data_IF_532673102475
#
_entry.id   IF_532673102475
#
_cell.length_a   1.000
_cell.length_b   1.000
_cell.length_c   1.000
_cell.angle_alpha   90.00
_cell.angle_beta   90.00
_cell.angle_gamma   90.00
#
_symmetry.space_group_name_H-M   'P 1'
#
loop_
_entity.id
_entity.type
_entity.pdbx_description
1 polymer ?
#
# COMPACT_ATOMS: atom_id res chain seq x y z
N UNK A 1 -23.31 61.22 -33.46
CA UNK A 1 -23.40 61.46 -32.62
C UNK A 1 -23.11 60.62 -31.43
N UNK A 2 -22.05 60.55 -30.94
CA UNK A 2 -21.83 60.07 -29.52
C UNK A 2 -22.09 58.48 -29.10
N UNK A 3 -21.54 57.68 -27.87
CA UNK A 3 -20.15 57.59 -28.07
C UNK A 3 -20.37 56.29 -27.39
N UNK A 4 -19.16 55.76 -26.88
CA UNK A 4 -18.85 54.50 -26.04
C UNK A 4 -19.50 53.63 -25.43
N UNK A 5 -19.32 52.26 -25.51
CA UNK A 5 -18.20 51.89 -23.88
C UNK A 5 -17.69 50.58 -24.17
N UNK A 6 -16.79 50.76 -23.79
CA UNK A 6 -15.55 49.23 -23.28
C UNK A 6 -15.72 49.11 -21.86
N UNK A 7 -16.13 47.69 -21.15
CA UNK A 7 -15.18 47.17 -20.08
C UNK A 7 -15.63 45.83 -19.69
N UNK A 8 -14.29 45.39 -19.93
CA UNK A 8 -13.65 44.44 -19.25
C UNK A 8 -14.40 43.26 -18.57
N UNK A 9 -13.76 41.89 -18.90
CA UNK A 9 -14.06 40.84 -18.41
C UNK A 9 -13.17 39.66 -19.06
N UNK A 10 -11.74 39.73 -18.82
CA UNK A 10 -10.85 39.21 -19.57
C UNK A 10 -10.00 38.21 -18.33
N UNK A 11 -11.07 36.89 -18.36
CA UNK A 11 -11.11 35.72 -18.22
C UNK A 11 -9.60 34.72 -18.24
N UNK A 12 -8.73 35.16 -18.02
CA UNK A 12 -7.38 34.21 -17.95
C UNK A 12 -8.37 32.89 -17.09
N UNK A 13 -8.46 31.75 -17.64
CA UNK A 13 -8.44 30.58 -17.35
C UNK A 13 -7.48 29.77 -18.03
N UNK A 14 -6.32 29.39 -16.42
CA UNK A 14 -5.53 28.60 -16.42
C UNK A 14 -5.13 27.20 -17.68
N UNK A 15 -3.87 27.60 -18.20
CA UNK A 15 -2.76 26.35 -18.50
C UNK A 15 -3.40 25.18 -17.41
N UNK A 16 -3.76 24.19 -18.28
CA UNK A 16 -3.59 22.60 -18.05
C UNK A 16 -3.51 21.76 -19.45
N UNK A 17 -2.87 22.21 -19.98
CA UNK A 17 -2.58 21.42 -21.33
C UNK A 17 -1.39 20.13 -20.23
N UNK A 18 -1.73 18.90 -19.84
CA UNK A 18 -1.10 18.22 -18.79
C UNK A 18 -0.96 17.18 -19.68
N UNK A 19 0.39 17.45 -20.65
CA UNK A 19 1.27 16.36 -21.83
C UNK A 19 0.90 14.97 -21.53
N UNK A 20 0.54 14.17 -21.16
CA UNK A 20 0.32 13.03 -21.06
C UNK A 20 1.44 11.82 -21.51
N UNK A 21 2.73 12.70 -21.46
CA UNK A 21 3.92 11.54 -21.56
C UNK A 21 3.68 10.08 -20.80
N UNK A 22 3.12 9.57 -21.42
CA UNK A 22 3.58 7.71 -20.67
C UNK A 22 4.90 7.60 -20.78
N UNK A 23 5.79 8.12 -20.38
CA UNK A 23 7.33 7.51 -20.03
C UNK A 23 7.20 6.20 -20.05
N UNK A 24 6.78 4.96 -20.84
CA UNK A 24 6.93 3.48 -20.24
C UNK A 24 8.79 3.24 -20.08
N UNK A 25 8.51 4.05 -18.35
CA UNK A 25 9.70 3.64 -18.17
C UNK A 25 9.93 1.93 -18.01
N UNK A 26 10.39 1.88 -18.87
CA UNK A 26 10.96 -0.30 -18.66
C UNK A 26 11.55 -0.27 -17.06
N UNK A 27 10.90 -0.70 -16.17
CA UNK A 27 11.45 -1.53 -15.33
C UNK A 27 12.52 -3.03 -16.29
N UNK A 28 13.53 -2.35 -16.75
CA UNK A 28 14.32 -3.43 -17.35
C UNK A 28 14.93 -4.21 -16.43
N UNK A 29 13.76 -5.17 -16.04
CA UNK A 29 14.07 -7.08 -15.24
C UNK A 29 14.67 -6.25 -14.11
N UNK A 30 14.17 -6.50 -13.16
CA UNK A 30 14.75 -6.32 -11.81
C UNK A 30 16.01 -7.45 -11.91
N UNK A 31 17.26 -7.53 -11.75
CA UNK A 31 18.10 -7.97 -11.80
C UNK A 31 17.80 -8.99 -10.93
N UNK A 32 17.20 -9.80 -9.98
CA UNK A 32 16.55 -10.78 -9.41
C UNK A 32 17.88 -11.50 -9.33
N UNK A 33 18.91 -11.20 -8.83
CA UNK A 33 20.13 -12.04 -8.88
C UNK A 33 20.05 -13.36 -8.46
N UNK A 34 20.23 -14.09 -9.56
CA UNK A 34 19.75 -15.70 -9.54
C UNK A 34 20.94 -16.59 -9.07
N UNK A 35 20.80 -16.52 -7.20
CA UNK A 35 21.66 -17.17 -6.25
C UNK A 35 21.67 -17.28 -4.83
N UNK A 36 21.75 -18.51 -4.33
CA UNK A 36 21.52 -18.73 -3.04
C UNK A 36 21.82 -17.61 -1.74
N UNK A 37 21.21 -16.79 -0.63
CA UNK A 37 21.31 -15.86 -0.31
C UNK A 37 21.58 -14.84 -0.39
N UNK A 38 21.25 -14.11 -1.72
CA UNK A 38 21.24 -12.60 -2.01
C UNK A 38 20.02 -12.45 -1.29
N UNK A 39 19.93 -11.04 -1.23
CA UNK A 39 18.66 -9.88 -0.55
C UNK A 39 17.83 -10.19 -1.32
N UNK A 40 16.55 -10.00 -1.18
CA UNK A 40 15.10 -9.99 -1.57
C UNK A 40 14.98 -8.30 -1.96
N UNK A 41 15.74 -8.04 -3.13
CA UNK A 41 15.34 -6.49 -3.21
C UNK A 41 14.79 -6.07 -4.22
N UNK A 42 14.12 -5.14 -4.89
CA UNK A 42 14.04 -4.75 -6.25
C UNK A 42 14.62 -4.10 -7.23
N UNK A 43 15.98 -3.73 -6.21
CA UNK A 43 16.72 -3.12 -6.66
C UNK A 43 18.32 -3.63 -7.35
N UNK A 44 18.90 -3.08 -8.07
CA UNK A 44 20.32 -3.38 -8.40
C UNK A 44 21.25 -2.73 -7.39
N UNK A 45 22.58 -3.80 -7.26
CA UNK A 45 23.73 -3.10 -6.99
C UNK A 45 23.63 -1.59 -6.30
N UNK A 46 23.88 -0.70 -6.97
CA UNK A 46 24.02 0.53 -6.86
C UNK A 46 22.66 1.40 -6.77
N UNK A 47 21.98 0.02 -6.15
CA UNK A 47 20.49 1.19 -5.01
C UNK A 47 19.37 1.71 -6.16
N UNK A 48 18.59 2.44 -5.79
CA UNK A 48 17.78 3.18 -6.88
C UNK A 48 18.41 4.69 -7.11
N UNK A 49 18.19 5.58 -8.19
CA UNK A 49 19.09 6.36 -8.76
C UNK A 49 18.15 7.44 -8.90
N UNK A 50 17.05 7.44 -8.10
CA UNK A 50 16.23 8.40 -7.55
C UNK A 50 14.87 8.60 -6.86
N UNK A 51 14.25 9.41 -6.54
CA UNK A 51 13.38 9.78 -5.55
C UNK A 51 11.86 9.08 -6.59
N UNK A 52 12.12 9.63 -7.85
CA UNK A 52 10.69 9.09 -8.72
C UNK A 52 10.80 7.47 -8.55
N UNK A 53 12.08 6.99 -8.96
CA UNK A 53 12.14 5.59 -9.25
C UNK A 53 11.77 4.84 -7.82
N UNK A 54 12.26 5.62 -6.65
CA UNK A 54 11.55 5.21 -5.92
C UNK A 54 10.14 4.93 -5.15
N UNK A 55 9.26 5.85 -5.65
CA UNK A 55 7.99 6.28 -5.80
C UNK A 55 7.65 5.14 -6.44
N UNK A 56 8.07 5.24 -8.00
CA UNK A 56 7.36 3.76 -8.51
C UNK A 56 7.72 2.27 -8.21
N UNK A 57 8.39 2.40 -7.68
CA UNK A 57 8.70 0.95 -6.91
C UNK A 57 7.68 0.63 -5.77
N UNK A 58 7.58 1.84 -4.56
CA UNK A 58 6.30 2.04 -3.76
C UNK A 58 5.07 1.69 -4.26
N UNK A 59 4.80 2.60 -5.15
CA UNK A 59 3.51 2.13 -6.32
C UNK A 59 3.30 0.73 -6.12
N UNK A 60 4.08 0.21 -6.99
CA UNK A 60 4.21 -0.92 -7.83
C UNK A 60 4.12 -2.10 -6.39
N UNK A 61 5.12 -2.11 -5.28
CA UNK A 61 4.78 -2.92 -3.99
C UNK A 61 3.43 -3.13 -3.16
N UNK A 62 2.94 -2.03 -3.83
CA UNK A 62 1.15 -1.69 -2.88
C UNK A 62 0.25 -2.47 -3.94
N UNK A 63 0.77 -3.31 -5.23
CA UNK A 63 -0.04 -4.10 -6.00
C UNK A 63 0.26 -5.30 -5.84
N UNK A 64 1.63 -5.69 -4.52
CA UNK A 64 1.88 -7.23 -4.57
C UNK A 64 1.87 -7.25 -3.52
N UNK A 65 1.10 -7.01 -2.44
CA UNK A 65 0.53 -7.28 -1.12
C UNK A 65 -0.50 -8.47 -0.84
N UNK A 66 -0.32 -8.99 0.15
CA UNK A 66 -1.04 -10.06 0.69
C UNK A 66 -1.38 -9.88 2.22
N UNK A 67 -3.40 -9.65 1.73
CA UNK A 67 -3.54 -9.18 2.89
C UNK A 67 -3.92 -10.40 3.62
N UNK A 68 -3.78 -11.27 4.89
CA UNK A 68 -4.23 -12.44 5.96
C UNK A 68 -4.83 -11.85 7.21
N UNK A 69 -5.90 -12.72 7.06
CA UNK A 69 -7.13 -11.94 8.33
C UNK A 69 -7.24 -13.00 9.21
N UNK A 70 -6.74 -13.01 10.25
CA UNK A 70 -7.34 -13.92 11.42
C UNK A 70 -8.47 -13.48 12.20
N UNK A 71 -9.47 -14.44 11.93
CA UNK A 71 -10.72 -14.22 12.43
C UNK A 71 -10.65 -15.00 13.39
N UNK A 72 -11.08 -13.92 14.70
CA UNK A 72 -10.87 -15.23 16.04
C UNK A 72 -12.58 -16.47 15.91
N UNK A 73 -12.19 -17.86 16.16
CA UNK A 73 -13.39 -18.09 15.75
C UNK A 73 -14.46 -18.16 17.21
N UNK A 74 -15.63 -18.09 16.81
CA UNK A 74 -16.80 -17.91 17.69
C UNK A 74 -17.05 -19.19 19.19
N UNK A 75 -16.44 -20.25 18.58
CA UNK A 75 -15.98 -21.57 19.64
C UNK A 75 -14.85 -21.69 19.90
N UNK A 76 -14.39 -22.18 21.03
CA UNK A 76 -12.66 -21.90 21.73
C UNK A 76 -12.02 -23.24 21.13
N UNK A 77 -12.91 -23.74 20.42
CA UNK A 77 -12.36 -25.23 20.02
C UNK A 77 -11.80 -24.84 18.58
N UNK A 78 -12.05 -24.23 17.66
CA UNK A 78 -11.67 -24.37 16.04
C UNK A 78 -10.30 -23.15 16.73
N UNK A 79 -9.67 -23.83 15.29
CA UNK A 79 -8.23 -22.33 15.32
C UNK A 79 -8.47 -21.70 14.77
N UNK A 80 -8.42 -20.52 14.42
CA UNK A 80 -8.78 -19.43 13.66
C UNK A 80 -8.19 -19.65 12.30
N UNK A 81 -9.03 -19.63 11.66
CA UNK A 81 -8.78 -19.44 10.00
C UNK A 81 -8.22 -18.57 9.58
N UNK A 82 -7.27 -18.72 8.62
CA UNK A 82 -6.37 -17.25 7.92
C UNK A 82 -6.94 -17.31 6.90
N UNK A 83 -8.20 -16.14 6.35
CA UNK A 83 -8.56 -15.72 4.73
C UNK A 83 -7.33 -14.90 4.47
N UNK A 84 -6.51 -15.68 2.93
CA UNK A 84 -5.45 -15.04 2.13
C UNK A 84 -5.88 -14.52 0.77
N UNK A 85 -5.90 -12.84 0.69
CA UNK A 85 -6.11 -12.09 -0.63
C UNK A 85 -4.62 -11.85 -1.03
N UNK A 86 -4.23 -12.68 -1.88
CA UNK A 86 -3.38 -12.22 -3.13
C UNK A 86 -3.31 -10.98 -3.82
N UNK A 87 -2.26 -10.25 -4.08
CA UNK A 87 -2.31 -8.96 -4.66
C UNK A 87 -3.85 -8.26 -4.35
N UNK A 88 -3.83 -7.92 -2.89
CA UNK A 88 -5.29 -7.18 -2.73
C UNK A 88 -5.51 -5.85 -3.12
N UNK A 89 -6.71 -5.23 -3.55
CA UNK A 89 -6.95 -4.55 -3.43
C UNK A 89 -7.92 -3.99 -3.02
N UNK A 90 -8.16 -2.49 -2.77
CA UNK A 90 -10.02 -1.64 -2.43
C UNK A 90 -10.41 -1.76 -3.41
N UNK A 91 -11.83 -2.23 -3.30
CA UNK A 91 -12.62 -1.79 -4.74
C UNK A 91 -13.77 -1.65 -4.09
N UNK A 92 -15.07 -0.77 -4.57
CA UNK A 92 -16.11 -0.69 -4.61
C UNK A 92 -16.91 -2.00 -4.92
N UNK A 93 -17.63 -2.48 -4.22
CA UNK A 93 -18.71 -3.78 -4.38
C UNK A 93 -20.38 -2.97 -4.92
N UNK A 94 -20.37 -3.78 -6.23
CA UNK A 94 -20.24 -4.24 -6.98
C UNK A 94 -19.45 -3.37 -8.02
N UNK A 95 -18.23 -4.10 -8.32
CA UNK A 95 -17.14 -3.83 -9.00
C UNK A 95 -17.81 -3.71 -10.51
N UNK A 96 -17.27 -2.77 -10.93
CA UNK A 96 -17.86 -2.29 -12.64
C UNK A 96 -17.02 -1.63 -13.49
N UNK A 97 -17.13 -1.83 -14.46
CA UNK A 97 -15.82 -1.87 -15.87
C UNK A 97 -15.86 0.02 -15.43
N UNK A 98 -14.55 0.09 -15.63
CA UNK A 98 -14.46 1.76 -15.21
C UNK A 98 -13.82 2.55 -14.18
N UNK A 99 -14.54 1.32 -12.92
CA UNK A 99 -14.29 1.58 -11.50
C UNK A 99 -12.65 0.99 -11.35
N UNK A 100 -11.70 2.32 -10.17
CA UNK A 100 -10.58 2.08 -10.13
C UNK A 100 -9.88 0.94 -8.59
N UNK A 101 -9.22 0.27 -8.66
CA UNK A 101 -8.01 -0.44 -8.21
C UNK A 101 -7.54 0.53 -7.16
N UNK A 102 -7.99 0.58 -6.05
CA UNK A 102 -7.24 1.55 -4.96
C UNK A 102 -5.88 0.43 -4.32
N UNK A 103 -4.58 0.39 -3.68
CA UNK A 103 -3.38 0.16 -3.25
C UNK A 103 -3.30 1.00 -1.61
N UNK A 104 -4.59 1.52 -1.44
CA UNK A 104 -4.41 2.52 -0.15
C UNK A 104 -5.65 2.56 0.26
N UNK A 105 -5.46 2.74 2.19
CA UNK A 105 -6.65 2.79 2.67
C UNK A 105 -6.93 4.76 3.35
N UNK A 106 -7.55 4.61 3.38
CA UNK A 106 -8.19 6.31 3.45
C UNK A 106 -8.99 6.28 4.56
N UNK A 107 -8.76 7.13 5.68
CA UNK A 107 -9.28 7.32 7.03
C UNK A 107 -9.59 8.31 7.29
N UNK A 108 -9.83 8.77 8.39
CA UNK A 108 -10.09 10.18 9.53
C UNK A 108 -9.58 9.39 10.82
N UNK A 109 -8.48 10.61 11.04
CA UNK A 109 -7.66 10.40 12.09
C UNK A 109 -8.70 11.11 13.40
N UNK A 110 -8.51 11.09 14.80
CA UNK A 110 -9.25 11.59 15.84
C UNK A 110 -9.36 12.94 15.36
N UNK A 111 -8.07 13.71 14.95
CA UNK A 111 -7.82 15.20 15.15
C UNK A 111 -9.19 15.45 13.77
N UNK A 112 -9.61 14.82 12.74
CA UNK A 112 -10.58 15.16 11.79
C UNK A 112 -9.36 14.96 10.79
N UNK A 113 -8.30 14.62 10.39
CA UNK A 113 -7.31 14.50 9.24
C UNK A 113 -7.51 13.44 8.60
N UNK A 114 -7.75 13.70 7.38
CA UNK A 114 -7.82 12.03 6.40
C UNK A 114 -5.85 12.16 5.91
N UNK A 115 -6.18 10.80 6.42
CA UNK A 115 -4.97 10.00 6.27
C UNK A 115 -4.83 9.25 5.07
N UNK A 116 -4.68 8.49 4.05
CA UNK A 116 -4.00 7.95 3.12
C UNK A 116 -3.32 7.04 3.49
N UNK A 117 -3.19 5.88 3.76
CA UNK A 117 -1.94 4.89 3.86
C UNK A 117 -1.85 3.70 3.04
N UNK A 118 -0.88 3.65 2.39
CA UNK A 118 -0.30 2.99 1.45
C UNK A 118 -0.46 1.29 1.58
N UNK A 119 -0.68 0.41 0.93
CA UNK A 119 -0.35 -0.90 0.99
C UNK A 119 0.88 -1.31 1.25
N UNK A 120 1.89 -0.81 0.58
CA UNK A 120 3.23 -0.93 0.44
C UNK A 120 3.92 -0.64 2.07
N UNK A 121 3.19 0.20 2.83
CA UNK A 121 3.47 0.66 4.44
C UNK A 121 2.66 -0.69 5.07
N UNK A 122 1.47 -0.78 5.02
CA UNK A 122 0.56 -1.33 6.10
C UNK A 122 1.44 -2.42 6.36
N UNK A 123 1.82 -2.97 7.82
CA UNK A 123 2.59 -3.83 7.98
C UNK A 123 0.88 -4.84 8.53
N UNK A 124 0.23 -3.88 9.67
CA UNK A 124 -0.91 -5.01 9.98
C UNK A 124 -2.21 -4.32 10.08
N UNK A 125 -3.17 -4.61 10.70
CA UNK A 125 -4.31 -3.72 11.63
C UNK A 125 -5.08 -4.48 12.48
N UNK A 126 -5.69 -3.77 13.40
CA UNK A 126 -6.65 -4.49 14.19
C UNK A 126 -7.83 -3.90 14.25
N UNK A 127 -8.96 -4.31 14.64
CA UNK A 127 -10.38 -3.38 14.43
C UNK A 127 -10.85 -3.13 15.59
N UNK A 128 -10.76 -1.88 16.21
CA UNK A 128 -10.68 -0.71 17.31
C UNK A 128 -12.58 -1.29 17.57
N UNK A 129 -13.12 -0.74 17.23
CA UNK A 129 -14.85 -0.42 17.07
C UNK A 129 -14.90 -0.57 15.55
N UNK A 130 -16.74 -1.11 15.64
CA UNK A 130 -17.96 -0.46 14.26
C UNK A 130 -18.99 -0.24 14.55
N UNK A 131 -19.45 0.69 13.47
CA UNK A 131 -20.58 1.03 13.93
C UNK A 131 -21.50 0.65 12.37
N UNK A 132 -22.71 1.20 12.10
CA UNK A 132 -23.32 0.77 11.16
C UNK A 132 -22.65 1.37 9.69
N UNK A 133 -22.03 2.00 9.76
CA UNK A 133 -21.04 3.15 8.63
C UNK A 133 -19.87 3.53 8.45
N UNK A 134 -18.84 2.81 9.72
CA UNK A 134 -17.71 3.40 10.23
C UNK A 134 -17.14 2.41 10.72
N UNK A 135 -16.04 1.96 10.42
CA UNK A 135 -14.62 1.22 10.93
C UNK A 135 -13.67 1.71 11.40
N UNK A 136 -13.15 1.53 12.64
CA UNK A 136 -12.24 2.48 13.35
C UNK A 136 -11.33 1.14 13.78
N UNK A 137 -9.81 1.78 12.76
CA UNK A 137 -8.81 0.66 12.70
C UNK A 137 -7.37 1.01 13.65
N UNK A 138 -6.60 0.04 14.01
CA UNK A 138 -5.11 0.70 14.61
C UNK A 138 -4.61 -0.04 13.22
N UNK A 139 -3.83 0.80 12.37
CA UNK A 139 -2.89 1.06 11.79
C UNK A 139 -1.58 0.24 11.77
N UNK A 140 -0.98 -0.50 11.79
CA UNK A 140 0.76 -0.78 12.27
C UNK A 140 1.21 0.08 10.59
N UNK A 141 1.56 0.92 10.30
CA UNK A 141 2.47 1.41 9.72
C UNK A 141 4.19 1.61 9.62
N UNK A 142 4.65 0.65 8.57
CA UNK A 142 6.13 0.15 8.24
C UNK A 142 6.32 -0.19 7.15
N UNK A 143 7.74 0.27 6.79
CA UNK A 143 8.56 1.81 6.98
C UNK A 143 7.54 2.64 6.84
N UNK A 144 7.60 3.92 7.78
CA UNK A 144 7.12 4.70 8.22
C UNK A 144 7.97 5.93 7.70
N UNK A 145 8.52 5.77 6.64
CA UNK A 145 9.70 6.42 5.88
C UNK A 145 8.95 7.59 4.61
N UNK A 146 9.80 8.49 3.94
CA UNK A 146 9.58 8.95 3.27
C UNK A 146 11.04 8.79 2.22
N UNK A 147 10.43 8.59 0.34
CA UNK A 147 11.63 8.23 -0.34
C UNK A 147 12.95 8.87 -0.27
N UNK A 148 12.64 10.68 -0.03
CA UNK A 148 13.43 11.48 0.29
C UNK A 148 14.65 10.90 1.73
N UNK A 149 13.80 10.86 2.56
CA UNK A 149 14.38 10.70 3.73
C UNK A 149 14.98 9.08 3.72
N UNK A 150 14.67 8.55 3.16
CA UNK A 150 15.68 7.49 2.52
C UNK A 150 16.43 7.23 1.76
N UNK A 151 16.49 8.07 1.11
CA UNK A 151 17.57 8.01 0.12
C UNK A 151 19.01 9.17 1.08
N UNK A 152 18.46 9.97 1.42
CA UNK A 152 18.90 11.02 2.39
C UNK A 152 19.96 10.33 3.68
N UNK A 153 18.93 9.56 4.40
CA UNK A 153 19.72 8.87 5.75
C UNK A 153 20.34 7.60 5.62
N UNK A 154 19.79 6.72 4.61
CA UNK A 154 20.28 5.46 4.28
C UNK A 154 20.45 4.81 5.19
N UNK A 155 19.47 4.25 6.28
CA UNK A 155 19.32 3.31 7.39
C UNK A 155 19.85 2.29 6.92
N UNK A 156 20.49 1.69 7.96
CA UNK A 156 20.54 -0.03 7.64
C UNK A 156 18.86 -0.90 8.08
N UNK A 157 19.28 -1.94 8.24
CA UNK A 157 17.64 -2.92 8.63
C UNK A 157 17.44 -2.51 9.99
N UNK A 158 18.11 -2.95 11.10
CA UNK A 158 18.47 -2.60 12.32
C UNK A 158 17.64 -1.25 12.23
N UNK A 159 18.00 0.04 11.69
CA UNK A 159 17.47 1.39 11.93
C UNK A 159 16.40 1.38 12.13
N UNK A 160 16.13 1.20 10.71
CA UNK A 160 14.66 1.38 9.94
C UNK A 160 13.68 0.29 10.64
N UNK A 161 13.89 -1.13 11.05
CA UNK A 161 13.02 -1.35 12.09
C UNK A 161 13.14 -0.94 12.84
N UNK A 162 13.88 -0.36 13.64
CA UNK A 162 13.32 -0.08 15.25
C UNK A 162 12.79 1.74 15.59
N UNK A 163 13.28 2.56 14.16
CA UNK A 163 12.82 3.57 13.88
C UNK A 163 11.71 4.13 13.60
N UNK A 164 11.32 3.07 11.96
CA UNK A 164 10.34 3.55 11.65
C UNK A 164 8.76 3.02 11.39
N UNK A 165 8.84 2.79 12.82
CA UNK A 165 7.20 2.02 13.03
C UNK A 165 6.20 2.91 13.62
N UNK A 166 4.76 3.09 13.46
CA UNK A 166 3.96 3.28 13.90
C UNK A 166 2.66 3.01 13.73
N UNK A 167 2.22 3.59 15.11
CA UNK A 167 0.25 2.79 14.73
C UNK A 167 -0.16 3.97 14.29
N UNK A 168 -1.40 3.82 13.83
CA UNK A 168 -2.22 5.06 13.24
C UNK A 168 -3.72 4.29 13.04
N UNK A 169 -4.59 5.27 14.48
CA UNK A 169 -6.08 4.65 14.36
C UNK A 169 -6.79 5.80 13.05
N UNK A 170 -7.25 5.12 12.41
CA UNK A 170 -8.43 5.70 11.47
C UNK A 170 -9.75 5.44 10.94
N UNK A 171 -10.44 6.47 11.46
CA UNK A 171 -12.32 5.84 11.30
C UNK A 171 -12.16 6.06 9.66
N UNK A 172 -12.95 4.71 8.96
CA UNK A 172 -12.91 4.22 7.40
C UNK A 172 -14.78 4.17 7.54
N UNK A 173 -14.78 4.94 6.18
CA UNK A 173 -16.00 4.46 5.97
C UNK A 173 -16.60 3.16 5.73
N UNK A 174 -17.32 3.17 5.95
CA UNK A 174 -17.72 1.02 5.14
C UNK A 174 -18.24 1.53 3.55
N UNK A 175 -18.58 2.27 2.78
CA UNK A 175 -18.83 2.93 1.78
C UNK A 175 -18.00 3.68 0.88
N UNK A 176 -17.94 3.70 -0.32
CA UNK A 176 -17.34 4.40 -0.85
C UNK A 176 -18.51 5.96 -1.48
N UNK A 177 -17.98 6.85 -1.57
CA UNK A 177 -18.63 8.14 -1.83
C UNK A 177 -19.83 8.30 -2.80
N UNK A 178 -19.60 6.73 -3.68
CA UNK A 178 -20.50 6.53 -4.27
C UNK A 178 -22.30 5.75 -3.79
N UNK A 179 -21.83 5.26 -2.32
CA UNK A 179 -22.47 4.28 -1.95
C UNK A 179 -22.35 2.77 -1.51
N UNK A 180 -21.62 2.48 -2.53
CA UNK A 180 -21.10 1.12 -2.82
C UNK A 180 -19.95 0.69 -1.84
N UNK A 181 -20.55 -0.90 -1.07
CA UNK A 181 -19.50 -1.32 -0.02
C UNK A 181 -18.38 -1.28 -0.29
N UNK A 182 -16.99 -0.69 0.46
CA UNK A 182 -15.72 -0.61 0.65
C UNK A 182 -15.58 -2.85 0.99
N UNK A 183 -14.97 -3.27 -0.15
CA UNK A 183 -14.13 -4.72 -0.10
C UNK A 183 -12.64 -4.71 -0.55
N UNK A 184 -12.40 -5.21 0.39
CA UNK A 184 -10.61 -6.24 -0.12
C UNK A 184 -11.30 -7.22 -1.14
N UNK A 185 -10.37 -6.95 -2.05
CA UNK A 185 -10.63 -7.81 -3.37
C UNK A 185 -8.98 -8.44 -3.59
N UNK A 186 -8.95 -9.98 -3.88
CA UNK A 186 -7.79 -10.52 -4.05
C UNK A 186 -7.67 -11.17 -5.50
N UNK A 187 -7.10 -11.48 -6.09
CA UNK A 187 -6.43 -11.29 -8.14
C UNK A 187 -7.44 -12.46 -8.43
N UNK A 188 -6.92 -13.65 -7.78
CA UNK A 188 -6.76 -15.02 -7.95
C UNK A 188 -8.04 -15.66 -7.48
N UNK A 189 -8.76 -14.99 -6.71
CA UNK A 189 -10.29 -16.16 -6.39
C UNK A 189 -10.97 -14.76 -6.27
N UNK A 190 -12.58 -15.51 -6.67
CA UNK A 190 -13.56 -14.02 -6.40
C UNK A 190 -13.92 -13.91 -4.69
N UNK A 191 -13.27 -13.88 -3.86
CA UNK A 191 -13.02 -13.74 -2.58
C UNK A 191 -13.23 -12.48 -2.84
N UNK A 192 -14.18 -11.76 -1.75
CA UNK A 192 -14.06 -10.59 -1.85
C UNK A 192 -14.15 -10.50 0.26
N UNK A 193 -13.79 -9.37 0.69
CA UNK A 193 -13.81 -9.08 1.92
C UNK A 193 -14.39 -7.54 2.39
N UNK A 194 -15.85 -7.54 2.87
CA UNK A 194 -16.09 -6.24 2.81
C UNK A 194 -15.64 -5.73 4.26
N UNK A 195 -15.67 -4.66 4.22
CA UNK A 195 -15.28 -3.55 5.62
C UNK A 195 -15.89 -3.67 6.23
N UNK A 196 -17.47 -3.91 6.24
CA UNK A 196 -18.08 -4.43 7.24
C UNK A 196 -18.23 -5.52 8.04
N UNK A 197 -17.34 -6.81 7.13
CA UNK A 197 -17.48 -7.91 7.80
C UNK A 197 -16.42 -8.19 8.45
N UNK A 198 -15.45 -7.13 8.79
CA UNK A 198 -14.50 -7.41 10.21
C UNK A 198 -15.42 -7.10 11.43
N UNK A 199 -14.72 -8.03 11.97
CA UNK A 199 -15.45 -8.24 13.50
C UNK A 199 -14.71 -6.97 14.47
N UNK A 200 -14.95 -6.32 15.59
CA UNK A 200 -14.32 -5.67 16.37
C UNK A 200 -13.07 -6.89 16.61
N UNK A 201 -11.71 -6.54 17.55
CA UNK A 201 -11.17 -8.03 17.82
C UNK A 201 -10.21 -8.65 16.45
N UNK A 202 -10.88 -8.23 15.33
CA UNK A 202 -10.25 -9.41 13.49
C UNK A 202 -8.96 -8.23 13.71
N UNK A 203 -7.88 -9.18 13.52
CA UNK A 203 -6.37 -9.18 13.14
C UNK A 203 -6.12 -9.31 11.77
N UNK A 204 -5.20 -8.12 10.77
CA UNK A 204 -5.18 -8.77 9.49
C UNK A 204 -3.37 -8.23 9.51
N UNK A 205 -2.60 -9.29 8.64
CA UNK A 205 -1.56 -8.73 8.24
C UNK A 205 -1.06 -8.37 6.83
N UNK A 206 -0.51 -7.87 6.17
CA UNK A 206 0.10 -7.23 4.85
C UNK A 206 1.36 -7.49 5.02
N UNK A 207 1.44 -8.86 3.85
CA UNK A 207 3.10 -9.57 3.71
C UNK A 207 2.60 -9.66 2.35
N UNK A 208 3.82 -9.31 1.75
CA UNK A 208 4.15 -10.28 -0.33
C UNK A 208 3.91 -11.93 0.25
N UNK A 209 2.73 -12.32 -0.53
CA UNK A 209 3.09 -14.03 -1.00
C UNK A 209 3.17 -14.18 -2.32
N UNK A 210 3.87 -14.76 -2.09
CA UNK A 210 4.17 -15.82 -3.61
C UNK A 210 4.24 -17.21 -2.92
N UNK A 211 3.73 -18.52 -3.33
CA UNK A 211 3.53 -19.57 -3.04
C UNK A 211 5.05 -20.13 -2.44
N UNK A 212 5.72 -19.84 -2.23
CA UNK A 212 6.91 -20.04 -2.36
C UNK A 212 7.66 -19.39 -1.63
N UNK A 213 7.74 -17.77 -1.43
CA UNK A 213 8.69 -17.05 -1.10
C UNK A 213 8.00 -15.61 -0.78
N UNK A 214 8.44 -14.39 -0.49
CA UNK A 214 8.52 -13.04 -0.50
C UNK A 214 8.95 -12.62 -1.81
N UNK A 215 8.07 -12.19 -2.28
CA UNK A 215 7.82 -11.26 -3.85
C UNK A 215 9.01 -9.72 -3.82
N UNK A 216 10.43 -10.01 -4.41
CA UNK A 216 11.41 -8.84 -4.08
C UNK A 216 10.59 -7.81 -4.60
N UNK A 217 9.96 -7.48 -5.33
CA UNK A 217 9.11 -5.62 -5.57
C UNK A 217 8.41 -5.34 -4.46
N UNK A 218 8.41 -6.55 -3.52
CA UNK A 218 7.25 -5.80 -2.32
C UNK A 218 8.37 -4.95 -1.48
N UNK A 219 9.48 -5.15 -1.51
CA UNK A 219 10.86 -4.12 -0.99
C UNK A 219 11.37 -2.97 -1.08
N UNK A 220 10.02 -2.09 -1.67
CA UNK A 220 10.42 -0.87 -2.06
C UNK A 220 11.44 0.10 -1.50
N UNK A 221 11.75 -0.53 -0.35
CA UNK A 221 12.80 0.05 1.07
C UNK A 221 13.60 -0.83 1.36
N UNK A 222 14.24 -1.62 0.31
CA UNK A 222 15.22 -2.46 0.76
C UNK A 222 16.50 -2.22 -0.23
N UNK A 223 16.72 -0.93 0.10
CA UNK A 223 18.01 -0.13 -0.85
C UNK A 223 19.04 -0.60 -0.29
N UNK A 224 20.98 -0.50 -1.13
CA UNK A 224 21.59 -1.15 -0.65
C UNK A 224 22.43 -1.04 0.63
N UNK A 225 22.11 0.16 1.45
CA UNK A 225 22.22 0.40 2.75
C UNK A 225 21.30 -0.69 3.75
N UNK A 226 20.29 -0.73 3.63
CA UNK A 226 19.07 -2.01 4.34
C UNK A 226 19.23 -3.20 3.81
N UNK A 227 19.31 -3.04 2.74
CA UNK A 227 19.24 -4.95 2.19
C UNK A 227 20.89 -5.54 2.32
N UNK A 228 22.18 -5.07 2.48
CA UNK A 228 23.50 -5.27 2.75
C UNK A 228 23.60 -5.62 4.41
N UNK A 229 22.60 -4.93 4.96
CA UNK A 229 22.53 -5.19 6.67
C UNK A 229 22.68 -6.74 6.99
N UNK A 230 23.00 -7.17 7.52
CA UNK A 230 23.24 -8.90 8.23
C UNK A 230 22.15 -8.84 8.57
N UNK A 231 21.33 -8.09 9.88
CA UNK A 231 19.74 -8.36 10.43
C UNK A 231 18.74 -8.57 9.07
N UNK A 232 19.04 -7.95 7.67
CA UNK A 232 17.57 -8.39 6.92
C UNK A 232 17.78 -9.53 6.49
N UNK A 233 16.20 -9.87 6.99
CA UNK A 233 16.20 -11.33 6.90
C UNK A 233 15.67 -11.97 5.61
N UNK A 234 15.34 -11.18 4.73
CA UNK A 234 14.79 -11.40 3.52
C UNK A 234 15.62 -11.81 2.40
N UNK A 235 15.99 -12.75 2.50
CA UNK A 235 16.65 -13.55 1.42
C UNK A 235 16.22 -14.54 0.25
N UNK A 236 16.77 -14.66 -0.78
CA UNK A 236 16.16 -15.36 -2.16
C UNK A 236 16.92 -16.97 -1.80
N UNK A 237 15.78 -17.49 -2.00
CA UNK A 237 16.41 -19.12 -1.69
C UNK A 237 16.36 -19.86 -2.79
N UNK A 238 16.93 -20.31 -3.45
CA UNK A 238 16.71 -21.02 -5.06
C UNK A 238 15.52 -22.08 -4.67
N UNK A 239 14.47 -22.23 -5.81
CA UNK A 239 14.07 -23.92 -6.03
C UNK A 239 15.40 -24.85 -5.81
N UNK A 240 15.18 -25.71 -5.06
CA UNK A 240 16.41 -27.27 -5.50
C UNK A 240 15.03 -27.42 -6.39
#
# INVERSE_FOLDING_TARGET
>A
MRVSSFSDGLRISALFLSILLFVAVQLAVADVGGGKGYPATPWRKEGPKSILELEEAKKLAATYQTLSVAQEPGDEERKPESIDFERVSLVPSPFHEGDVRLYVLTGKTSSGETVAISFSQMESFAVISKDDKTITLSVTVWPDISSEELLREQPTYKELYAGYRRDVVLDINLEFADGRAQVFEGEWQDNTLPLGRLQVGAKAGFYGGHPHMAHPLRFWWAIPSVANDEDYPFRIIPKM
#
